data_IF_969448339227
#
_entry.id   IF_969448339227
#
_cell.length_a   1.000
_cell.length_b   1.000
_cell.length_c   1.000
_cell.angle_alpha   90.00
_cell.angle_beta   90.00
_cell.angle_gamma   90.00
#
_symmetry.space_group_name_H-M   'P 1'
#
loop_
_entity.id
_entity.type
_entity.pdbx_description
1 polymer ?
#
# COMPACT_ATOMS: atom_id res chain seq x y z
N UNK A 1 0.22 -38.44 -11.82
CA UNK A 1 0.19 -37.19 -12.33
C UNK A 1 -0.25 -35.98 -10.92
N UNK A 2 0.37 -35.18 -10.44
CA UNK A 2 -0.46 -34.00 -10.45
C UNK A 2 -1.45 -33.05 -11.07
N UNK A 3 -1.84 -32.56 -11.04
CA UNK A 3 -2.65 -31.81 -11.58
C UNK A 3 -2.15 -30.36 -11.53
N UNK A 4 -1.93 -29.30 -12.82
CA UNK A 4 -1.88 -28.09 -12.38
C UNK A 4 -2.67 -27.44 -11.32
N UNK A 5 -4.02 -27.85 -11.22
CA UNK A 5 -4.90 -27.32 -10.21
C UNK A 5 -4.36 -27.47 -8.89
N UNK A 6 -3.14 -28.66 -8.50
CA UNK A 6 -2.41 -28.80 -7.30
C UNK A 6 -1.69 -27.74 -7.61
N UNK A 7 -0.91 -26.85 -7.98
CA UNK A 7 -0.29 -26.14 -8.06
C UNK A 7 -1.14 -24.47 -7.81
N UNK A 8 -2.12 -24.39 -8.11
CA UNK A 8 -2.90 -23.13 -7.52
C UNK A 8 -2.26 -22.71 -6.33
N UNK A 9 -2.13 -21.64 -6.11
CA UNK A 9 -2.13 -20.81 -4.83
C UNK A 9 -3.32 -20.26 -4.12
N UNK A 10 -3.12 -21.39 -3.00
CA UNK A 10 -5.24 -20.62 -2.06
C UNK A 10 -4.64 -19.95 -0.89
N UNK A 11 -4.95 -18.65 -1.36
CA UNK A 11 -5.36 -17.66 -0.46
C UNK A 11 -6.40 -16.86 -0.49
N UNK A 12 -6.71 -16.12 0.77
CA UNK A 12 -8.09 -16.05 1.38
C UNK A 12 -8.00 -14.56 0.45
N UNK A 13 -9.17 -14.42 -0.87
CA UNK A 13 -8.96 -13.25 -1.38
C UNK A 13 -9.90 -11.63 -0.40
N UNK A 14 -9.48 -10.67 -0.55
CA UNK A 14 -9.52 -9.34 -0.52
C UNK A 14 -11.03 -9.35 -0.21
N UNK A 15 -11.99 -9.07 0.78
CA UNK A 15 -13.23 -9.00 0.39
C UNK A 15 -13.27 -6.91 0.51
N UNK A 16 -14.22 -6.71 -0.66
CA UNK A 16 -14.33 -5.27 -1.26
C UNK A 16 -15.13 -4.91 0.03
N UNK A 17 -15.35 -3.64 0.33
CA UNK A 17 -16.45 -2.73 1.09
C UNK A 17 -17.68 -2.78 0.30
N UNK A 18 -18.87 -2.89 0.77
CA UNK A 18 -19.52 -3.07 0.03
C UNK A 18 -20.10 -1.89 -1.02
N UNK A 19 -20.80 -2.11 -2.53
CA UNK A 19 -21.26 -0.85 -2.87
C UNK A 19 -22.41 -1.10 -3.37
N UNK A 20 -23.29 0.01 -2.54
CA UNK A 20 -24.90 0.19 -2.52
C UNK A 20 -25.00 0.65 -4.03
N UNK A 21 -26.46 0.21 -4.59
CA UNK A 21 -26.75 0.41 -5.83
C UNK A 21 -28.25 0.89 -5.57
N UNK A 22 -28.40 1.79 -4.57
CA UNK A 22 -29.51 2.09 -4.27
C UNK A 22 -29.10 3.65 -4.42
N UNK A 23 -30.53 4.31 -4.80
CA UNK A 23 -30.49 5.80 -5.09
C UNK A 23 -30.67 5.97 -3.31
N UNK A 24 -30.08 7.59 -3.56
CA UNK A 24 -30.23 8.20 -1.97
C UNK A 24 -29.06 8.08 -0.98
N UNK A 25 -28.82 6.66 -1.09
CA UNK A 25 -27.48 6.17 -0.16
C UNK A 25 -26.33 7.16 -0.15
N UNK A 26 -26.19 7.58 1.07
CA UNK A 26 -24.58 8.49 1.03
C UNK A 26 -23.33 7.71 1.68
N UNK A 27 -22.65 7.35 0.71
CA UNK A 27 -21.39 6.48 0.93
C UNK A 27 -20.51 6.83 1.81
N UNK A 28 -20.02 6.19 2.71
CA UNK A 28 -18.90 6.53 3.68
C UNK A 28 -18.13 5.70 3.73
N UNK A 29 -17.77 4.48 3.25
CA UNK A 29 -16.72 3.05 3.07
C UNK A 29 -15.60 3.56 2.25
N UNK A 30 -14.50 3.15 2.48
CA UNK A 30 -13.64 2.58 0.77
C UNK A 30 -13.19 3.95 0.98
N UNK A 31 -13.07 4.97 1.79
CA UNK A 31 -12.01 6.47 1.96
C UNK A 31 -12.71 7.04 0.38
N UNK A 32 -12.85 7.18 -0.14
CA UNK A 32 -13.40 7.64 -1.77
C UNK A 32 -12.77 9.48 -1.51
N UNK A 33 -12.21 9.94 -2.10
CA UNK A 33 -12.41 11.28 -2.46
C UNK A 33 -13.43 12.10 -2.85
N UNK A 34 -14.31 12.48 -1.63
CA UNK A 34 -15.74 13.26 -2.00
C UNK A 34 -15.29 14.80 -3.17
N UNK A 35 -13.77 14.84 -3.80
CA UNK A 35 -13.88 16.23 -4.45
C UNK A 35 -13.43 15.43 -6.12
N UNK A 36 -14.57 15.83 -6.94
CA UNK A 36 -14.01 15.44 -8.15
C UNK A 36 -12.85 15.51 -9.05
N UNK A 37 -11.73 14.91 -9.40
CA UNK A 37 -10.70 16.10 -10.03
C UNK A 37 -11.15 17.37 -11.11
N UNK A 38 -9.98 17.94 -11.44
CA UNK A 38 -10.53 19.35 -11.76
C UNK A 38 -10.83 19.30 -13.40
N UNK A 39 -11.17 20.22 -13.68
CA UNK A 39 -11.78 20.55 -15.17
C UNK A 39 -10.45 20.40 -16.06
N UNK A 40 -8.94 20.86 -15.46
CA UNK A 40 -7.86 20.90 -16.63
C UNK A 40 -7.70 19.24 -16.66
N UNK A 41 -7.73 18.36 -15.81
CA UNK A 41 -7.62 17.15 -15.93
C UNK A 41 -8.46 16.47 -17.03
N UNK A 42 -9.99 17.19 -17.69
CA UNK A 42 -10.77 16.47 -18.20
C UNK A 42 -10.01 16.65 -20.09
N UNK A 43 -10.01 18.03 -19.84
CA UNK A 43 -9.06 18.90 -20.63
C UNK A 43 -8.28 17.78 -21.22
N UNK A 44 -6.97 17.66 -20.72
CA UNK A 44 -5.61 16.92 -21.21
C UNK A 44 -5.83 15.92 -21.36
N UNK A 45 -6.94 15.12 -20.89
CA UNK A 45 -7.79 13.55 -21.15
C UNK A 45 -8.14 13.63 -22.68
N UNK A 46 -8.72 14.69 -22.95
CA UNK A 46 -9.77 14.36 -24.55
C UNK A 46 -8.99 15.27 -25.22
N UNK A 47 -7.09 15.48 -24.89
CA UNK A 47 -6.03 15.68 -25.73
C UNK A 47 -5.60 14.83 -26.38
N UNK A 48 -5.38 13.82 -26.01
CA UNK A 48 -4.90 12.23 -25.67
C UNK A 48 -5.35 11.49 -27.54
N UNK A 49 -4.30 11.82 -28.51
CA UNK A 49 -4.61 11.16 -29.74
C UNK A 49 -4.13 9.42 -29.98
N UNK A 50 -2.68 9.46 -29.16
CA UNK A 50 -1.98 8.03 -29.64
C UNK A 50 -2.53 7.21 -28.79
N UNK A 51 -3.35 6.79 -28.52
CA UNK A 51 -3.58 5.62 -27.40
C UNK A 51 -2.99 4.30 -28.50
N UNK A 52 -2.65 4.19 -29.67
CA UNK A 52 -2.01 3.11 -30.38
C UNK A 52 -0.83 2.79 -30.13
N UNK A 53 -0.17 3.86 -29.17
CA UNK A 53 1.39 3.78 -29.20
C UNK A 53 1.21 2.87 -27.64
N UNK A 54 2.38 2.74 -27.44
CA UNK A 54 2.69 2.19 -26.17
C UNK A 54 2.90 3.21 -25.17
N UNK A 55 3.08 3.54 -24.18
CA UNK A 55 3.15 4.89 -23.27
C UNK A 55 4.63 4.41 -22.64
N UNK A 56 5.36 6.00 -22.68
CA UNK A 56 6.55 5.53 -21.54
C UNK A 56 6.84 4.28 -20.32
N UNK A 57 8.37 3.36 -20.52
CA UNK A 57 7.37 2.52 -19.64
C UNK A 57 8.53 3.22 -18.44
N UNK A 58 8.90 4.29 -18.42
CA UNK A 58 9.64 4.44 -16.92
C UNK A 58 8.61 5.98 -16.39
N UNK A 59 7.52 6.56 -17.09
CA UNK A 59 6.78 7.33 -17.47
C UNK A 59 7.30 8.28 -16.87
N UNK A 60 8.26 8.81 -17.61
CA UNK A 60 9.51 9.96 -16.93
C UNK A 60 8.85 11.41 -16.85
N UNK A 61 7.90 11.75 -17.21
CA UNK A 61 7.36 13.27 -17.28
C UNK A 61 6.35 12.85 -15.88
N UNK A 62 6.00 11.85 -15.49
CA UNK A 62 5.08 11.60 -14.45
C UNK A 62 5.99 11.80 -13.02
N UNK A 63 7.04 10.85 -13.29
CA UNK A 63 8.26 11.01 -12.04
C UNK A 63 8.89 11.92 -11.72
N UNK A 64 8.85 12.41 -13.24
CA UNK A 64 9.49 14.04 -12.68
C UNK A 64 8.80 15.03 -12.39
N UNK A 65 7.39 14.56 -12.83
CA UNK A 65 6.65 15.82 -12.08
C UNK A 65 5.87 15.53 -10.27
N UNK A 66 6.15 14.54 -9.75
CA UNK A 66 5.99 14.12 -8.43
C UNK A 66 7.21 14.16 -8.00
N UNK A 67 8.54 13.94 -8.61
CA UNK A 67 9.46 13.88 -8.02
C UNK A 67 9.90 16.07 -7.32
N UNK A 68 9.72 16.46 -8.66
CA UNK A 68 9.85 18.12 -8.25
C UNK A 68 8.72 18.87 -7.63
N UNK A 69 7.21 18.02 -7.21
CA UNK A 69 6.29 18.34 -6.31
C UNK A 69 6.86 18.31 -4.99
N UNK A 70 7.57 17.10 -4.52
CA UNK A 70 7.59 16.57 -3.21
C UNK A 70 9.01 16.76 -3.11
N UNK A 71 10.43 17.29 -3.83
CA UNK A 71 11.09 17.62 -3.49
C UNK A 71 12.19 16.08 -3.45
N UNK A 72 12.06 15.62 -4.04
CA UNK A 72 12.83 14.53 -3.78
C UNK A 72 13.69 14.23 -5.15
N UNK A 73 14.92 14.09 -5.00
CA UNK A 73 15.81 12.92 -6.88
C UNK A 73 14.46 12.35 -7.59
N UNK A 74 14.54 12.38 -8.87
CA UNK A 74 13.70 11.44 -9.37
C UNK A 74 13.29 10.16 -9.67
N UNK A 75 14.95 9.52 -9.01
CA UNK A 75 15.37 7.90 -8.34
C UNK A 75 15.06 7.40 -7.82
N UNK A 76 14.49 8.89 -6.55
CA UNK A 76 13.72 7.96 -5.36
C UNK A 76 11.87 8.31 -5.89
N UNK A 77 11.85 8.40 -6.60
CA UNK A 77 10.32 7.95 -6.94
C UNK A 77 9.55 6.98 -7.97
N UNK A 78 9.13 5.69 -7.91
CA UNK A 78 8.70 4.72 -8.44
C UNK A 78 6.83 5.07 -8.64
N UNK A 79 6.43 4.52 -9.68
CA UNK A 79 4.91 4.77 -9.88
C UNK A 79 4.43 3.23 -10.36
N UNK A 80 3.40 3.25 -10.34
CA UNK A 80 2.27 2.30 -10.19
C UNK A 80 0.93 2.36 -10.63
N UNK A 81 0.01 1.62 -11.04
CA UNK A 81 -1.26 1.89 -11.15
C UNK A 81 -2.07 1.65 -9.82
N UNK A 82 -2.20 2.55 -9.42
CA UNK A 82 -2.40 3.00 -7.68
C UNK A 82 -1.23 2.35 -6.93
N UNK A 83 -2.07 2.66 -5.33
CA UNK A 83 -1.10 2.11 -4.33
C UNK A 83 -0.93 0.67 -3.86
N UNK A 84 -2.57 -0.28 -4.90
CA UNK A 84 -1.92 -1.60 -4.46
C UNK A 84 -1.23 -2.22 -5.11
N UNK A 85 -1.12 -1.77 -6.67
CA UNK A 85 0.27 -2.41 -7.34
C UNK A 85 1.63 -2.21 -6.95
N UNK A 86 1.57 -0.28 -6.51
CA UNK A 86 3.23 -0.69 -5.61
C UNK A 86 3.28 -1.00 -4.55
N UNK A 87 2.40 -1.43 -3.44
CA UNK A 87 2.82 -2.26 -2.53
C UNK A 87 3.23 -3.50 -2.82
N UNK A 88 2.00 -4.21 -3.82
CA UNK A 88 2.00 -5.67 -4.21
C UNK A 88 3.23 -6.08 -5.17
N UNK A 89 4.43 -4.90 -5.44
CA UNK A 89 5.85 -4.65 -6.00
C UNK A 89 6.48 -4.90 -4.86
N UNK A 90 6.75 -3.88 -4.41
CA UNK A 90 7.31 -3.30 -3.25
C UNK A 90 7.34 -4.70 -1.79
N UNK A 91 5.96 -5.49 -1.83
CA UNK A 91 6.09 -6.54 -0.79
C UNK A 91 6.63 -8.07 -1.86
N UNK A 92 6.73 -8.04 -3.18
CA UNK A 92 7.23 -8.85 -3.83
C UNK A 92 8.93 -8.89 -3.87
N UNK A 93 9.13 -7.65 -4.18
CA UNK A 93 10.88 -6.84 -4.11
C UNK A 93 11.58 -7.61 -2.91
N UNK A 94 10.98 -6.47 -1.73
CA UNK A 94 12.01 -6.29 -0.56
C UNK A 94 11.46 -7.81 0.44
N UNK A 95 10.71 -8.18 0.83
CA UNK A 95 10.03 -9.02 1.72
C UNK A 95 10.24 -10.49 1.24
N UNK A 96 11.39 -10.95 0.75
CA UNK A 96 11.96 -12.41 0.41
C UNK A 96 12.76 -12.69 1.21
N UNK A 97 12.49 -12.27 2.65
CA UNK A 97 13.79 -13.39 3.39
C UNK A 97 12.71 -14.77 4.53
N UNK A 98 13.62 -14.84 5.29
CA UNK A 98 13.05 -15.58 6.27
C UNK A 98 11.96 -15.76 7.42
N UNK A 99 12.49 -14.61 7.81
CA UNK A 99 12.09 -13.57 8.99
C UNK A 99 10.52 -12.95 8.82
N UNK A 100 9.65 -12.54 9.89
CA UNK A 100 8.22 -12.61 9.17
C UNK A 100 8.49 -10.97 9.11
N UNK A 101 7.74 -11.02 8.91
CA UNK A 101 7.42 -8.98 8.65
C UNK A 101 6.31 -8.63 9.34
N UNK A 102 6.26 -7.08 10.22
CA UNK A 102 5.16 -6.92 10.83
C UNK A 102 4.67 -6.11 10.20
N UNK A 103 3.25 -6.01 10.87
CA UNK A 103 1.92 -4.95 10.43
C UNK A 103 1.22 -5.31 11.47
N UNK A 104 -0.05 -4.19 11.95
CA UNK A 104 -1.24 -4.24 12.88
C UNK A 104 -2.02 -5.02 12.77
N UNK A 105 -2.46 -5.32 13.37
CA UNK A 105 -3.51 -6.71 13.36
C UNK A 105 -4.86 -6.40 13.01
N UNK A 106 -5.06 -4.68 13.21
CA UNK A 106 -6.47 -4.22 12.32
C UNK A 106 -6.00 -3.44 11.61
N UNK A 107 -5.65 -3.36 10.42
CA UNK A 107 -4.91 -2.56 9.42
C UNK A 107 -5.62 -2.58 8.27
N UNK A 108 -4.96 -1.92 7.08
CA UNK A 108 -5.77 -2.41 5.74
C UNK A 108 -5.38 -3.88 5.26
N UNK A 109 -6.62 -4.75 4.92
CA UNK A 109 -6.61 -5.63 4.76
C UNK A 109 -6.04 -6.66 3.70
N UNK A 110 -5.54 -5.64 2.77
CA UNK A 110 -4.68 -6.49 1.63
C UNK A 110 -3.06 -6.90 2.17
N UNK A 111 -2.59 -6.26 3.23
CA UNK A 111 -1.36 -6.64 3.42
C UNK A 111 -1.12 -8.52 3.58
N UNK A 112 -2.32 -8.84 4.53
CA UNK A 112 -1.61 -10.26 4.32
C UNK A 112 -2.17 -10.91 3.42
N UNK A 113 -3.33 -10.45 2.17
CA UNK A 113 -3.34 -11.21 1.12
C UNK A 113 -2.04 -11.22 0.39
N UNK A 114 -1.02 -10.40 0.62
CA UNK A 114 -0.20 -10.20 -0.09
C UNK A 114 1.31 -10.65 0.17
N UNK A 115 0.89 -10.83 1.36
CA UNK A 115 1.80 -11.77 2.37
C UNK A 115 1.56 -13.58 1.67
N UNK A 116 0.21 -13.60 1.60
CA UNK A 116 0.21 -15.59 1.36
C UNK A 116 0.42 -15.23 0.53
N UNK A 117 -0.14 -14.98 -1.07
CA UNK A 117 0.19 -14.62 -1.93
C UNK A 117 1.64 -14.56 -2.42
N UNK A 118 2.48 -14.50 -2.16
CA UNK A 118 4.33 -14.33 -2.24
C UNK A 118 4.82 -15.29 -1.35
N UNK A 119 4.13 -15.82 -0.60
CA UNK A 119 4.32 -16.96 0.78
C UNK A 119 5.63 -16.05 1.44
N UNK A 120 5.61 -14.56 1.89
CA UNK A 120 5.63 -14.03 3.08
C UNK A 120 5.57 -13.91 4.30
N UNK A 121 6.37 -14.79 5.38
CA UNK A 121 6.38 -14.80 6.78
C UNK A 121 5.81 -13.57 7.05
N UNK A 122 4.55 -13.47 8.01
CA UNK A 122 4.15 -12.24 8.91
C UNK A 122 3.72 -12.49 10.03
N UNK A 123 3.92 -11.25 10.87
CA UNK A 123 3.38 -11.25 12.25
C UNK A 123 2.34 -10.01 12.49
N UNK A 124 0.68 -10.38 13.03
CA UNK A 124 0.24 -9.38 13.18
C UNK A 124 0.67 -8.47 14.78
N UNK A 125 0.86 -7.61 14.90
CA UNK A 125 0.65 -6.42 16.17
C UNK A 125 -0.63 -6.11 16.60
N UNK A 126 -0.50 -6.54 17.64
CA UNK A 126 -2.10 -6.13 18.19
C UNK A 126 -2.02 -4.58 18.32
N UNK A 127 -3.55 -3.81 17.83
CA UNK A 127 -3.64 -2.61 18.41
C UNK A 127 -3.75 -2.18 19.60
N UNK A 128 -3.69 -1.19 20.56
CA UNK A 128 -4.12 -1.11 21.82
C UNK A 128 -6.05 -0.77 21.70
N UNK A 129 -6.04 -0.99 23.29
CA UNK A 129 -7.38 -0.86 23.23
C UNK A 129 -8.72 0.92 22.90
N UNK A 130 -7.20 1.70 22.11
CA UNK A 130 -7.72 3.36 21.70
C UNK A 130 -6.99 2.89 19.88
N UNK A 131 -7.15 1.68 19.38
CA UNK A 131 -6.92 1.33 17.95
C UNK A 131 -5.83 1.74 17.87
N UNK A 132 -4.91 2.12 18.53
CA UNK A 132 -3.63 3.12 18.30
C UNK A 132 -1.93 1.75 17.79
N UNK A 133 -0.90 1.82 17.16
CA UNK A 133 -0.58 0.96 17.04
C UNK A 133 0.84 1.85 18.06
N UNK A 134 1.37 0.18 18.97
CA UNK A 134 2.51 0.42 19.86
C UNK A 134 3.63 0.46 19.05
N UNK A 135 4.30 1.39 19.43
CA UNK A 135 5.70 1.66 18.77
C UNK A 135 6.82 0.19 18.76
N UNK A 136 7.00 0.12 20.24
CA UNK A 136 7.67 -1.02 20.79
C UNK A 136 8.00 -2.58 20.37
N UNK A 137 6.49 -2.62 20.06
CA UNK A 137 5.97 -4.33 19.01
C UNK A 137 6.71 -4.12 17.84
N UNK A 138 6.63 -3.04 17.10
CA UNK A 138 8.19 -3.29 15.79
C UNK A 138 9.55 -2.80 16.23
N UNK A 139 9.85 -3.31 17.44
CA UNK A 139 11.39 -3.11 17.79
C UNK A 139 12.52 -4.44 17.57
N UNK A 140 11.66 -5.43 18.08
CA UNK A 140 11.88 -6.65 17.62
C UNK A 140 12.03 -7.12 16.30
N UNK A 141 13.42 -8.12 16.07
CA UNK A 141 13.76 -8.42 14.80
C UNK A 141 12.79 -9.10 14.11
N UNK A 142 12.61 -8.26 12.76
CA UNK A 142 11.55 -8.58 11.73
C UNK A 142 12.52 -8.70 10.48
N UNK A 143 11.45 -9.08 9.08
CA UNK A 143 11.65 -9.13 7.93
C UNK A 143 11.32 -7.56 7.11
N UNK A 144 10.91 -6.70 7.70
CA UNK A 144 10.53 -5.65 7.17
C UNK A 144 8.91 -5.01 8.02
N UNK A 145 8.86 -4.00 8.46
CA UNK A 145 7.39 -3.17 8.70
C UNK A 145 6.58 -2.31 7.77
N UNK A 146 5.54 -2.59 7.91
CA UNK A 146 4.44 -2.49 7.20
C UNK A 146 3.21 -1.61 7.89
N UNK A 147 2.90 -0.17 8.00
CA UNK A 147 1.99 0.33 8.39
C UNK A 147 1.14 1.84 7.68
N UNK A 148 0.04 1.93 7.75
CA UNK A 148 -0.59 3.15 6.88
C UNK A 148 -0.55 3.81 8.12
N UNK A 149 -0.66 5.63 7.56
CA UNK A 149 -0.67 6.33 8.39
C UNK A 149 -1.01 7.82 7.73
N UNK A 150 -2.50 8.04 8.51
CA UNK A 150 -3.10 7.13 9.40
C UNK A 150 -3.49 5.78 9.12
N UNK A 151 -3.72 5.16 10.27
CA UNK A 151 -3.97 4.01 9.88
C UNK A 151 -5.54 3.50 9.50
N UNK A 152 -5.52 2.73 8.66
CA UNK A 152 -6.87 2.34 7.85
C UNK A 152 -7.05 0.95 8.50
N UNK A 153 -8.34 0.32 8.86
CA UNK A 153 -9.74 1.29 9.11
C UNK A 153 -9.81 2.50 10.16
N UNK A 154 -8.97 2.33 11.47
CA UNK A 154 -8.87 3.13 12.67
C UNK A 154 -8.84 4.75 12.86
N UNK A 155 -8.49 5.15 11.72
CA UNK A 155 -7.76 6.09 11.68
C UNK A 155 -7.04 6.91 12.27
N UNK A 156 -6.23 5.59 13.39
CA UNK A 156 -5.11 6.54 14.45
C UNK A 156 -4.17 6.93 13.58
N UNK A 157 -3.46 7.67 14.18
CA UNK A 157 -2.33 8.39 13.80
C UNK A 157 -1.47 8.67 14.18
N UNK A 158 0.37 8.39 14.11
CA UNK A 158 1.03 8.74 14.52
C UNK A 158 2.15 9.63 14.49
N UNK A 159 2.88 10.43 15.24
CA UNK A 159 3.10 11.48 15.17
C UNK A 159 4.35 11.11 14.49
N UNK A 160 5.00 12.15 13.61
CA UNK A 160 6.42 11.79 12.76
C UNK A 160 7.73 11.88 13.83
N UNK A 161 7.68 11.55 14.95
CA UNK A 161 8.66 11.38 15.76
C UNK A 161 8.49 10.17 16.29
N UNK A 162 7.33 9.59 16.20
CA UNK A 162 7.01 7.85 16.51
C UNK A 162 7.39 7.34 14.85
N UNK A 163 6.89 7.36 13.82
CA UNK A 163 7.50 7.24 12.48
C UNK A 163 8.64 6.82 13.19
N UNK A 164 9.72 7.95 12.90
CA UNK A 164 11.01 8.26 12.75
C UNK A 164 11.44 6.80 13.72
N UNK A 165 11.35 7.08 15.01
CA UNK A 165 11.94 5.91 16.01
C UNK A 165 11.27 4.53 15.33
N UNK A 166 10.63 3.98 15.13
CA UNK A 166 9.98 2.96 14.32
C UNK A 166 10.90 2.58 13.39
N UNK A 167 11.47 3.94 12.45
CA UNK A 167 12.15 3.56 10.98
C UNK A 167 13.60 3.69 12.02
N UNK A 168 14.42 3.85 12.76
CA UNK A 168 15.34 4.06 13.43
C UNK A 168 15.63 2.59 14.42
N UNK A 169 14.86 2.10 14.89
CA UNK A 169 14.77 0.64 15.16
C UNK A 169 14.95 -0.43 14.15
N UNK A 170 14.61 -0.21 12.98
CA UNK A 170 14.72 -1.06 12.04
C UNK A 170 15.58 -0.47 11.10
N UNK A 171 16.54 -0.11 10.66
CA UNK A 171 17.84 0.16 9.91
C UNK A 171 18.19 -0.49 8.78
N UNK A 172 18.23 -2.18 9.23
CA UNK A 172 18.41 -3.33 8.11
C UNK A 172 17.32 -3.54 7.27
N UNK A 173 16.25 -3.28 7.67
CA UNK A 173 15.22 -3.86 6.71
C UNK A 173 13.87 -2.91 6.31
N UNK A 174 13.53 -2.85 5.10
CA UNK A 174 11.89 -2.19 4.56
C UNK A 174 11.24 -1.60 5.40
N UNK A 175 11.10 -0.43 5.70
CA UNK A 175 9.76 0.46 6.52
C UNK A 175 8.72 0.64 5.50
N UNK A 176 7.62 0.67 5.22
CA UNK A 176 6.55 1.29 4.00
C UNK A 176 5.58 1.85 5.22
N UNK A 177 5.56 2.96 5.06
CA UNK A 177 4.46 3.36 5.76
C UNK A 177 3.93 3.75 4.21
N UNK A 178 2.56 3.10 4.35
CA UNK A 178 1.84 3.75 3.38
C UNK A 178 0.29 4.84 3.66
#
# INVERSE_FOLDING_TARGET
MNSWRDNIRKVEPYTPGEQPKEEGVIKLNTNENPYPPSDKIKEAMSGIKNLRKYPDPAATKLVEAIASYHGFDKEEVFVGIGSDDVLAVAFMTFFNGKKPIFFPDITYSFYPVWAELFGIPYEKKAVNDAFEIQKEDYYAENGGVVFPNPNAPTGAFLSLEVVEDIIQHNQDVVVIVD
#
